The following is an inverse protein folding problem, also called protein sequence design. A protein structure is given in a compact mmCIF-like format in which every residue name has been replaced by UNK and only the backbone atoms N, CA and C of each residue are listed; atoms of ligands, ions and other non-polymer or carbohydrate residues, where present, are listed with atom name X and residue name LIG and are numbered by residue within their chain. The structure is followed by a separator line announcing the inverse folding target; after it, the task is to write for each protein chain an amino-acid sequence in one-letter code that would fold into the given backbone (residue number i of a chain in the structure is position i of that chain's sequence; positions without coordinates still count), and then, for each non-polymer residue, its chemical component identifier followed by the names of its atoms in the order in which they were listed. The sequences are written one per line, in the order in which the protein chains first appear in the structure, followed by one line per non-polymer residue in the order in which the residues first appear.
data_IF_631355730826
#
_entry.id   IF_631355730826
#
_cell.length_a   1.000
_cell.length_b   1.000
_cell.length_c   1.000
_cell.angle_alpha   90.00
_cell.angle_beta   90.00
_cell.angle_gamma   90.00
#
_symmetry.space_group_name_H-M   'P 1'
#
loop_
_entity.id
_entity.type
_entity.pdbx_description
1 polymer ?
#
# COMPACT_ATOMS: atom_id res chain seq x y z
N UNK A 1 30.06 -27.53 -15.35
CA UNK A 1 29.37 -27.53 -13.83
C UNK A 1 29.42 -26.20 -13.76
N UNK A 2 30.30 -25.26 -14.60
CA UNK A 2 31.07 -23.38 -13.68
C UNK A 2 29.23 -23.09 -14.68
N UNK A 3 28.60 -23.29 -15.98
CA UNK A 3 27.49 -23.30 -16.49
C UNK A 3 26.30 -23.34 -15.55
N UNK A 4 26.03 -24.68 -15.20
CA UNK A 4 25.03 -25.01 -14.72
C UNK A 4 24.80 -24.17 -13.00
N UNK A 5 26.06 -24.26 -12.38
CA UNK A 5 25.96 -22.90 -11.29
C UNK A 5 25.68 -21.52 -11.93
N UNK A 6 25.55 -21.16 -12.89
CA UNK A 6 25.58 -19.64 -12.96
C UNK A 6 24.32 -18.97 -13.61
N UNK A 7 23.79 -20.83 -13.93
CA UNK A 7 22.08 -20.76 -14.48
C UNK A 7 21.70 -20.94 -13.44
N UNK A 8 21.71 -21.90 -12.15
CA UNK A 8 21.06 -21.64 -10.93
C UNK A 8 21.18 -20.27 -10.08
N UNK A 9 22.21 -19.64 -10.09
CA UNK A 9 22.21 -18.46 -9.24
C UNK A 9 21.58 -17.54 -10.05
N UNK A 10 21.48 -17.39 -11.45
CA UNK A 10 20.55 -16.56 -12.17
C UNK A 10 18.91 -16.95 -11.99
N UNK A 11 18.69 -18.15 -11.46
CA UNK A 11 17.34 -18.27 -11.81
C UNK A 11 17.00 -17.77 -9.96
N UNK A 12 17.86 -18.00 -8.84
CA UNK A 12 17.68 -17.75 -7.90
C UNK A 12 17.19 -15.61 -7.46
N UNK A 13 18.60 -15.24 -8.18
CA UNK A 13 18.57 -13.79 -8.23
C UNK A 13 16.90 -13.44 -8.75
N UNK A 14 17.07 -14.10 -10.06
CA UNK A 14 15.50 -13.48 -10.50
C UNK A 14 14.63 -13.84 -9.57
N UNK A 15 14.36 -15.13 -9.36
CA UNK A 15 12.87 -15.26 -8.64
C UNK A 15 13.40 -14.72 -7.20
N UNK A 16 14.00 -13.91 -6.73
CA UNK A 16 14.07 -12.91 -5.47
C UNK A 16 13.70 -11.58 -5.77
N UNK A 17 14.24 -11.44 -7.18
CA UNK A 17 13.77 -9.95 -7.47
C UNK A 17 12.46 -9.91 -7.93
N UNK A 18 11.36 -10.87 -8.60
CA UNK A 18 10.01 -10.85 -9.22
C UNK A 18 9.35 -11.34 -7.28
N UNK A 19 9.97 -11.22 -6.52
CA UNK A 19 9.32 -11.60 -4.75
C UNK A 19 9.16 -10.04 -4.22
N UNK A 20 10.41 -9.60 -4.41
CA UNK A 20 10.38 -8.24 -4.48
C UNK A 20 10.00 -7.51 -4.86
N UNK A 21 10.05 -7.29 -6.29
CA UNK A 21 9.03 -6.46 -6.66
C UNK A 21 7.85 -6.33 -7.22
N UNK A 22 7.18 -8.02 -6.82
CA UNK A 22 5.72 -7.95 -6.42
C UNK A 22 5.59 -7.67 -4.99
N UNK A 23 6.15 -7.59 -4.43
CA UNK A 23 5.68 -7.18 -2.66
C UNK A 23 5.53 -5.50 -2.98
N UNK A 24 6.45 -4.47 -3.80
CA UNK A 24 6.69 -3.42 -4.32
C UNK A 24 5.11 -3.08 -5.18
N UNK A 25 5.25 -3.78 -5.81
CA UNK A 25 3.85 -3.40 -6.81
C UNK A 25 2.46 -3.87 -5.82
N UNK A 26 2.22 -4.56 -5.66
CA UNK A 26 1.38 -4.68 -4.16
C UNK A 26 1.05 -3.49 -2.85
N UNK A 27 2.33 -2.88 -2.64
CA UNK A 27 2.21 -2.03 -1.66
C UNK A 27 2.13 -0.84 -2.39
N UNK A 28 2.10 -0.26 -3.54
CA UNK A 28 2.18 0.68 -4.35
C UNK A 28 0.48 0.68 -4.41
N UNK A 29 -0.03 -0.45 -4.93
CA UNK A 29 -1.62 -0.66 -5.20
C UNK A 29 -2.47 -0.75 -3.75
N UNK A 30 -1.87 -1.01 -2.42
CA UNK A 30 -2.54 -0.71 -1.08
C UNK A 30 -2.59 0.49 -0.75
N UNK A 31 -1.47 1.01 -1.17
CA UNK A 31 -1.61 2.69 -0.85
C UNK A 31 -2.51 3.58 -1.83
N UNK A 32 -2.53 2.84 -2.95
CA UNK A 32 -4.02 3.40 -3.63
C UNK A 32 -5.20 3.36 -3.32
N UNK A 33 -5.53 2.05 -2.80
CA UNK A 33 -6.50 1.63 -2.16
C UNK A 33 -7.04 2.54 -0.71
N UNK A 34 -6.24 2.66 -0.17
CA UNK A 34 -6.17 3.62 1.62
C UNK A 34 -6.34 5.08 0.96
N UNK A 35 -5.76 5.58 0.04
CA UNK A 35 -6.00 7.35 -0.46
C UNK A 35 -7.06 7.28 -0.86
N UNK A 36 -7.48 6.48 -1.86
CA UNK A 36 -9.50 6.36 -1.92
C UNK A 36 -10.30 6.18 -0.96
N UNK A 37 -9.86 5.05 -0.42
CA UNK A 37 -10.99 5.27 1.05
C UNK A 37 -11.10 6.69 1.84
N UNK A 38 -9.18 7.04 1.79
CA UNK A 38 -9.63 8.19 2.86
C UNK A 38 -10.01 9.33 2.09
N UNK A 39 -9.91 9.29 1.10
CA UNK A 39 -10.37 10.38 0.36
C UNK A 39 -12.03 10.41 0.35
N UNK A 40 -12.70 9.66 0.33
CA UNK A 40 -13.97 9.28 -0.13
C UNK A 40 -14.94 9.17 1.73
N UNK A 41 -14.24 8.92 2.24
CA UNK A 41 -13.92 9.10 4.09
C UNK A 41 -14.07 11.03 4.47
N UNK A 42 -13.14 12.00 3.87
CA UNK A 42 -13.56 12.77 4.20
C UNK A 42 -13.79 13.60 3.32
N UNK A 43 -14.96 13.27 1.78
CA UNK A 43 -15.71 13.46 1.55
C UNK A 43 -16.78 13.50 1.87
N UNK A 44 -17.36 12.76 2.16
CA UNK A 44 -18.92 12.16 3.01
C UNK A 44 -19.00 12.77 4.44
N UNK A 45 -17.82 12.29 4.95
CA UNK A 45 -18.02 12.81 6.59
C UNK A 45 -18.40 13.49 7.12
N UNK A 46 -18.88 14.88 6.02
CA UNK A 46 -19.83 16.37 6.63
C UNK A 46 -20.98 16.24 6.40
N UNK A 47 -21.27 15.02 5.88
CA UNK A 47 -22.76 14.62 5.24
C UNK A 47 -23.25 13.55 5.93
N UNK A 48 -22.70 12.61 6.49
CA UNK A 48 -22.48 11.15 6.75
C UNK A 48 -21.26 10.61 7.27
N UNK A 49 -21.07 10.36 8.69
CA UNK A 49 -19.78 10.14 9.20
C UNK A 49 -19.76 8.54 9.62
N UNK A 50 -21.10 8.08 9.65
CA UNK A 50 -20.94 6.04 9.65
C UNK A 50 -20.99 5.59 8.28
N UNK A 51 -21.41 6.41 7.24
CA UNK A 51 -21.54 5.91 5.59
C UNK A 51 -20.04 6.35 5.36
N UNK A 52 -19.02 7.20 5.73
CA UNK A 52 -17.42 7.22 5.27
C UNK A 52 -17.00 6.34 6.09
N UNK A 53 -17.51 6.17 7.27
CA UNK A 53 -16.27 5.19 7.85
C UNK A 53 -16.78 3.30 7.37
N UNK A 54 -17.79 3.12 7.06
CA UNK A 54 -18.34 2.07 6.27
C UNK A 54 -17.79 1.86 5.13
N UNK A 55 -17.35 2.77 4.16
CA UNK A 55 -16.62 2.82 3.48
C UNK A 55 -15.27 2.60 3.18
N UNK A 56 -14.64 3.45 4.68
CA UNK A 56 -13.11 2.76 5.00
C UNK A 56 -13.35 1.64 5.42
N UNK A 57 -13.83 0.73 5.78
CA UNK A 57 -13.98 -0.34 6.54
C UNK A 57 -13.33 -1.12 5.09
N UNK A 58 -14.71 -1.00 4.26
CA UNK A 58 -14.70 -2.27 2.73
C UNK A 58 -13.66 -1.74 2.64
N UNK A 59 -12.72 -0.78 2.09
CA UNK A 59 -11.89 -0.46 1.39
C UNK A 59 -10.30 -2.04 2.51
N UNK A 60 -10.51 -1.69 3.66
CA UNK A 60 -9.26 -2.20 4.05
C UNK A 60 -10.03 -3.56 4.33
N UNK A 61 -11.02 -4.41 4.03
CA UNK A 61 -11.25 -5.32 3.86
C UNK A 61 -10.37 -5.87 2.40
N UNK A 62 -10.74 -5.01 1.52
CA UNK A 62 -10.73 -5.21 0.34
C UNK A 62 -8.81 -5.59 0.05
N UNK A 63 -8.22 -5.03 0.70
CA UNK A 63 -6.61 -4.64 0.97
C UNK A 63 -6.27 -6.37 1.64
N UNK A 64 -7.19 -6.49 2.68
CA UNK A 64 -6.96 -8.46 3.14
C UNK A 64 -7.52 -8.98 2.09
N UNK A 65 -8.16 -8.89 1.44
CA UNK A 65 -9.18 -10.21 0.85
C UNK A 65 -8.04 -10.30 -0.58
N UNK A 66 -7.49 -9.17 -1.17
CA UNK A 66 -6.20 -9.86 -1.88
C UNK A 66 -5.30 -9.88 -1.67
N UNK A 67 -4.60 -9.51 -0.41
CA UNK A 67 -3.62 -10.19 -0.05
C UNK A 67 -2.18 -9.11 0.21
N UNK A 68 -3.10 -7.88 -0.13
CA UNK A 68 -2.39 -6.20 -0.49
C UNK A 68 -1.18 -5.99 0.89
N UNK A 69 -0.06 -5.89 0.20
CA UNK A 69 1.15 -5.62 1.52
C UNK A 69 0.79 -3.84 1.96
N UNK A 70 0.22 -4.40 2.88
CA UNK A 70 0.17 -2.53 3.63
C UNK A 70 0.59 -3.18 5.17
N UNK A 71 1.80 -2.07 5.43
CA UNK A 71 2.31 -2.02 6.55
C UNK A 71 1.96 -2.40 7.20
N UNK A 72 0.65 -1.81 8.11
CA UNK A 72 0.20 -1.81 9.07
C UNK A 72 -0.38 -3.34 9.73
N UNK A 73 -0.78 -3.68 8.27
CA UNK A 73 -1.06 -4.93 8.70
C UNK A 73 0.15 -6.40 9.00
N UNK A 74 1.61 -5.69 8.18
CA UNK A 74 2.35 -6.71 8.03
C UNK A 74 3.69 -6.75 9.29
N UNK A 75 3.59 -5.12 9.66
CA UNK A 75 4.54 -5.11 10.95
C UNK A 75 4.35 -5.97 12.20
N UNK A 76 3.26 -6.49 12.54
CA UNK A 76 3.29 -7.12 13.74
C UNK A 76 4.05 -8.70 13.20
N UNK A 77 3.95 -9.08 12.45
CA UNK A 77 4.60 -10.36 11.68
C UNK A 77 5.94 -10.00 11.95
N UNK A 78 6.32 -9.20 12.62
CA UNK A 78 8.09 -9.35 12.20
C UNK A 78 8.70 -9.94 13.32
N UNK A 79 8.15 -10.02 14.30
CA UNK A 79 9.11 -10.87 15.60
C UNK A 79 8.65 -12.24 15.12
N UNK A 80 7.74 -12.80 14.51
CA UNK A 80 7.72 -14.31 13.99
C UNK A 80 8.56 -14.79 12.64
N UNK A 81 8.85 -13.56 11.96
CA UNK A 81 9.67 -14.10 10.80
C UNK A 81 11.30 -13.96 11.11
N UNK A 82 11.85 -14.15 9.69
CA UNK A 82 13.00 -14.26 9.80
C UNK A 82 13.37 -12.80 9.04
N UNK A 83 14.49 -12.52 9.92
CA UNK A 83 15.70 -10.71 9.68
C UNK A 83 15.38 -10.35 8.18
N UNK A 84 14.93 -11.28 6.81
CA UNK A 84 14.89 -10.52 5.80
C UNK A 84 13.27 -10.06 5.71
N UNK A 85 12.38 -10.73 6.46
CA UNK A 85 11.36 -10.17 6.49
C UNK A 85 11.31 -8.15 6.81
N UNK A 86 11.97 -8.17 7.60
CA UNK A 86 12.64 -6.72 8.16
C UNK A 86 12.90 -5.78 6.61
N UNK A 87 13.21 -6.33 5.91
CA UNK A 87 13.90 -5.76 4.75
C UNK A 87 12.44 -5.39 3.73
N UNK A 88 11.26 -6.70 3.76
CA UNK A 88 10.65 -6.43 2.87
C UNK A 88 9.37 -5.63 3.12
N UNK A 89 9.32 -5.22 4.92
CA UNK A 89 8.53 -4.34 5.50
C UNK A 89 8.83 -2.92 4.86
N UNK A 90 10.51 -2.87 4.94
CA UNK A 90 11.21 -1.29 4.13
C UNK A 90 10.51 -0.77 3.23
N UNK A 91 10.40 -2.28 2.17
CA UNK A 91 9.91 -2.05 0.62
C UNK A 91 8.52 -1.69 0.57
N UNK A 92 7.43 -2.53 2.04
CA UNK A 92 6.27 -2.39 1.70
C UNK A 92 5.94 -0.82 2.60
N UNK A 93 6.62 -0.55 3.09
CA UNK A 93 6.76 1.06 3.37
C UNK A 93 6.86 1.90 2.74
N UNK A 94 7.95 2.06 1.64
CA UNK A 94 7.98 3.05 0.19
C UNK A 94 7.36 2.42 -0.52
N UNK A 95 6.75 1.43 -0.72
CA UNK A 95 5.51 1.05 -2.22
C UNK A 95 4.25 1.75 -1.48
N UNK A 96 3.81 1.83 -0.19
CA UNK A 96 2.71 2.56 0.11
C UNK A 96 2.82 3.71 0.66
N UNK A 97 4.15 4.51 0.51
CA UNK A 97 4.18 6.23 0.81
C UNK A 97 4.33 6.39 -0.76
N UNK A 98 5.00 5.89 -1.45
CA UNK A 98 4.44 6.12 -2.89
C UNK A 98 3.00 6.01 -3.42
N UNK A 99 2.27 5.15 -3.50
CA UNK A 99 1.31 4.86 -3.93
C UNK A 99 0.45 6.10 -3.34
N UNK A 100 0.32 5.91 -2.11
CA UNK A 100 -0.23 7.37 -1.33
C UNK A 100 0.03 8.74 -1.85
N UNK A 101 1.20 9.11 -1.79
CA UNK A 101 1.91 10.38 -2.64
C UNK A 101 1.40 10.87 -3.97
N UNK A 102 1.66 9.79 -4.80
CA UNK A 102 1.28 9.51 -5.93
C UNK A 102 -0.27 9.95 -6.41
N UNK A 103 -1.35 8.96 -5.66
CA UNK A 103 -2.38 9.33 -5.72
C UNK A 103 -3.33 10.93 -5.41
N UNK A 104 -2.33 11.02 -4.46
CA UNK A 104 -2.75 12.33 -3.63
C UNK A 104 -2.58 13.23 -4.13
N UNK A 105 -1.58 13.33 -4.81
CA UNK A 105 -1.04 14.53 -5.91
C UNK A 105 -1.69 14.53 -7.03
N UNK A 106 -2.38 13.41 -7.39
CA UNK A 106 -3.63 13.24 -8.74
C UNK A 106 -4.52 14.20 -8.34
N UNK A 107 -5.15 13.62 -7.08
CA UNK A 107 -6.41 14.02 -6.10
C UNK A 107 -6.12 15.62 -6.40
N UNK A 108 -5.00 16.10 -5.41
CA UNK A 108 -5.35 17.85 -5.73
C UNK A 108 -4.56 18.42 -6.88
N UNK A 109 -4.70 17.95 -8.16
CA UNK A 109 -4.96 18.57 -9.26
C UNK A 109 -6.14 18.18 -9.77
N UNK A 110 -7.21 17.72 -9.40
CA UNK A 110 -8.54 17.31 -9.19
C UNK A 110 -9.22 18.87 -9.00
N UNK A 111 -10.36 19.12 -9.54
CA UNK A 111 -11.24 19.89 -8.59
C UNK A 111 -11.80 19.52 -7.21
N UNK A 112 -11.81 18.27 -6.86
CA UNK A 112 -12.42 17.99 -5.36
C UNK A 112 -11.18 18.36 -4.65
N UNK A 113 -9.44 18.62 -4.80
CA UNK A 113 -9.02 18.32 -4.45
C UNK A 113 -8.76 19.53 -3.23
N UNK A 114 -8.95 20.41 -3.25
CA UNK A 114 -9.41 21.85 -2.38
C UNK A 114 -10.17 21.70 -1.35
N UNK A 115 -11.57 20.92 -2.06
CA UNK A 115 -12.70 20.26 -0.70
C UNK A 115 -11.88 19.87 -0.12
N UNK A 116 -11.32 18.36 -0.15
CA UNK A 116 -10.46 17.36 0.67
C UNK A 116 -9.49 17.92 1.51
N UNK A 117 -8.64 18.89 1.17
CA UNK A 117 -7.59 19.61 2.02
C UNK A 117 -8.26 20.71 3.14
N UNK A 118 -9.42 21.26 2.70
CA UNK A 118 -9.96 22.10 3.69
C UNK A 118 -10.76 20.98 5.28
N UNK A 119 -10.73 19.61 4.21
CA UNK A 119 -11.89 18.88 5.37
C UNK A 119 -10.72 17.96 6.01
N UNK A 120 -9.43 18.34 5.80
CA UNK A 120 -8.25 17.65 6.22
C UNK A 120 -7.63 18.54 7.28
N UNK A 121 -7.83 19.65 7.01
CA UNK A 121 -7.29 20.62 7.97
C UNK A 121 -8.43 21.08 9.11
N UNK A 122 -9.85 20.71 9.05
CA UNK A 122 -10.83 20.34 10.13
C UNK A 122 -10.24 19.19 10.81
N UNK A 123 -9.12 18.05 11.03
CA UNK A 123 -9.37 17.07 11.36
C UNK A 123 -7.80 17.30 12.64
#
# INVERSE_FOLDING_TARGET
MEVLNKNQEVHEVSSILKKYLSIFISSILSGFCITIEASALLSIRANSPYLGSALFGIGLFTIIHFKLWLYTGKVGAVLDNKPSYFLELLICVLGNFLGDYSLAHIIKLSRKGDVLQEQARIL
#
